data_IF_040773934407
#
_entry.id   IF_040773934407
#
_cell.length_a   1.000
_cell.length_b   1.000
_cell.length_c   1.000
_cell.angle_alpha   90.00
_cell.angle_beta   90.00
_cell.angle_gamma   90.00
#
_symmetry.space_group_name_H-M   'P 1'
#
loop_
_entity.id
_entity.type
_entity.pdbx_description
1 polymer ?
#
# COMPACT_ATOMS: atom_id res chain seq x y z
N UNK A 1 -2.77 -21.01 14.19
CA UNK A 1 -3.19 -20.01 13.03
C UNK A 1 -3.13 -18.00 13.39
N UNK A 2 -2.33 -17.90 13.00
CA UNK A 2 -2.13 -16.44 13.12
C UNK A 2 -3.17 -15.93 12.02
N UNK A 3 -4.31 -15.68 12.09
CA UNK A 3 -5.75 -15.35 11.09
C UNK A 3 -5.26 -13.62 11.22
N UNK A 4 -5.02 -13.34 12.55
CA UNK A 4 -5.00 -12.13 12.71
C UNK A 4 -4.37 -10.64 11.57
N UNK A 5 -5.26 -10.38 10.52
CA UNK A 5 -4.91 -9.59 9.36
C UNK A 5 -3.70 -8.73 10.09
N UNK A 6 -2.68 -8.02 9.32
CA UNK A 6 -2.10 -7.04 9.91
C UNK A 6 -2.81 -6.00 10.64
N UNK A 7 -2.56 -5.53 11.53
CA UNK A 7 -3.19 -4.04 11.82
C UNK A 7 -3.16 -2.90 11.20
N UNK A 8 -1.65 -2.96 10.07
CA UNK A 8 -1.20 -1.85 9.23
C UNK A 8 -2.37 -2.29 7.76
N UNK A 9 -2.30 -3.14 7.12
CA UNK A 9 -3.08 -3.77 6.24
C UNK A 9 -5.23 -3.21 6.42
N UNK A 10 -5.09 -3.45 8.05
CA UNK A 10 -6.72 -3.29 8.17
C UNK A 10 -6.69 -1.66 8.24
N UNK A 11 -6.01 -0.99 8.71
CA UNK A 11 -5.78 0.41 8.66
C UNK A 11 -5.74 0.72 7.39
N UNK A 12 -4.92 0.62 6.33
CA UNK A 12 -5.01 1.01 4.93
C UNK A 12 -6.39 0.37 4.47
N UNK A 13 -7.07 -0.59 4.63
CA UNK A 13 -8.58 -1.04 3.99
C UNK A 13 -9.51 -0.07 4.44
N UNK A 14 -9.49 0.78 5.98
CA UNK A 14 -10.47 1.07 6.29
C UNK A 14 -10.63 2.77 5.96
N UNK A 15 -8.82 3.18 5.54
CA UNK A 15 -8.71 4.61 4.65
C UNK A 15 -9.21 4.72 3.17
N UNK A 16 -9.66 3.55 2.81
CA UNK A 16 -9.76 3.79 1.13
C UNK A 16 -8.42 3.57 -0.01
N UNK A 17 -7.69 3.80 0.55
CA UNK A 17 -6.12 3.71 -0.16
C UNK A 17 -5.37 2.03 -0.23
N UNK A 18 -6.22 1.55 -0.39
CA UNK A 18 -6.07 0.28 -0.46
C UNK A 18 -6.11 -0.27 -2.23
N UNK A 19 -6.41 0.19 -3.04
CA UNK A 19 -5.90 0.22 -4.16
C UNK A 19 -4.37 0.32 -4.31
N UNK A 20 -4.17 1.90 -3.74
CA UNK A 20 -3.02 2.57 -4.38
C UNK A 20 -1.89 1.67 -3.61
N UNK A 21 -2.21 0.69 -2.30
CA UNK A 21 -1.07 0.06 -1.63
C UNK A 21 -0.78 -1.16 -2.65
N UNK A 22 -2.13 -1.60 -3.19
CA UNK A 22 -1.90 -2.85 -3.96
C UNK A 22 -1.42 -2.64 -5.20
N UNK A 23 -1.56 -1.39 -5.71
CA UNK A 23 -0.53 -1.16 -6.79
C UNK A 23 1.14 -0.78 -6.65
N UNK A 24 1.16 -0.70 -5.21
CA UNK A 24 2.27 -0.36 -4.72
C UNK A 24 2.96 -1.87 -4.58
N UNK A 25 2.50 -3.01 -4.16
CA UNK A 25 2.77 -4.64 -3.95
C UNK A 25 2.82 -4.91 -5.39
N UNK A 26 1.94 -4.73 -6.66
CA UNK A 26 1.98 -5.28 -7.81
C UNK A 26 3.42 -4.65 -8.25
N UNK A 27 3.51 -3.55 -8.28
CA UNK A 27 4.90 -2.73 -8.97
C UNK A 27 6.11 -3.38 -8.13
N UNK A 28 6.19 -3.93 -6.75
CA UNK A 28 7.37 -4.29 -6.13
C UNK A 28 7.43 -5.90 -6.52
N UNK A 29 6.58 -6.60 -6.71
CA UNK A 29 6.04 -7.96 -7.04
C UNK A 29 6.92 -8.05 -8.17
N UNK A 30 6.99 -6.93 -9.69
CA UNK A 30 7.57 -7.25 -11.01
C UNK A 30 8.81 -6.88 -10.84
N UNK A 31 9.19 -5.98 -9.98
CA UNK A 31 10.22 -5.47 -10.41
C UNK A 31 11.49 -5.82 -9.19
N UNK A 32 11.01 -6.45 -8.16
CA UNK A 32 11.53 -6.52 -7.03
C UNK A 32 12.42 -5.50 -6.18
N UNK A 33 11.81 -4.19 -6.65
CA UNK A 33 12.68 -3.05 -6.43
C UNK A 33 11.80 -1.78 -6.37
N UNK A 34 11.50 -1.41 -4.72
CA UNK A 34 10.86 -0.61 -4.82
C UNK A 34 11.29 1.25 -5.22
N UNK A 35 12.54 1.28 -5.34
CA UNK A 35 12.75 2.27 -6.03
C UNK A 35 12.76 2.82 -7.54
N UNK A 36 12.25 1.65 -7.69
CA UNK A 36 11.52 1.80 -9.32
C UNK A 36 10.04 1.98 -9.52
N UNK A 37 9.41 2.10 -7.81
CA UNK A 37 7.98 2.36 -7.84
C UNK A 37 7.69 3.44 -7.20
N UNK A 38 8.55 4.86 -7.40
CA UNK A 38 8.40 5.75 -6.82
C UNK A 38 6.98 6.71 -7.01
N UNK A 39 6.18 5.97 -8.73
CA UNK A 39 4.69 6.83 -9.05
C UNK A 39 4.20 6.21 -7.88
N UNK A 40 3.68 4.46 -7.44
CA UNK A 40 3.04 3.62 -6.82
C UNK A 40 2.95 4.32 -5.21
N UNK A 41 4.40 4.62 -5.01
CA UNK A 41 4.53 5.08 -3.82
C UNK A 41 4.38 6.55 -3.15
N UNK A 42 4.54 7.35 -4.21
CA UNK A 42 3.72 8.65 -3.93
C UNK A 42 2.69 8.65 -4.13
N UNK A 43 1.46 8.12 -4.90
CA UNK A 43 0.20 8.03 -5.29
C UNK A 43 -0.71 7.11 -3.33
N UNK A 44 -0.14 6.28 -2.80
CA UNK A 44 -0.26 5.55 -1.75
C UNK A 44 -0.15 7.14 -0.70
N UNK A 45 1.36 7.08 -0.42
CA UNK A 45 1.50 8.22 0.50
C UNK A 45 0.17 9.54 0.62
N UNK A 46 -0.09 9.68 -1.23
CA UNK A 46 -0.62 10.93 -1.42
C UNK A 46 -2.30 11.06 -1.06
N UNK A 47 -2.74 9.35 -1.25
CA UNK A 47 -3.94 8.80 -0.95
C UNK A 47 -3.75 8.79 1.24
N UNK A 48 -2.75 8.02 1.47
CA UNK A 48 -3.09 7.87 2.76
C UNK A 48 -2.62 8.94 3.81
N UNK A 49 -2.27 10.12 3.29
CA UNK A 49 -2.11 11.44 3.84
C UNK A 49 -3.09 12.30 4.04
N UNK A 50 -4.16 11.93 3.42
CA UNK A 50 -5.36 12.51 3.66
C UNK A 50 -6.35 11.68 4.62
N UNK A 51 -5.87 10.55 4.96
CA UNK A 51 -7.12 9.52 5.26
C UNK A 51 -6.37 9.26 7.41
N UNK A 52 -5.07 9.87 7.53
CA UNK A 52 -4.79 9.68 8.78
C UNK A 52 -4.23 10.54 9.36
#
# INVERSE_FOLDING_TARGET
DQTDEDPWITRIKQSGCFPQHEALQDCYFDKKDWRQCKTAMSDFRACFAKHN
#
